data_IF_009540149693
#
_entry.id   IF_009540149693
#
_cell.length_a   1.000
_cell.length_b   1.000
_cell.length_c   1.000
_cell.angle_alpha   90.00
_cell.angle_beta   90.00
_cell.angle_gamma   90.00
#
_symmetry.space_group_name_H-M   'P 1'
#
loop_
_entity.id
_entity.type
_entity.pdbx_description
1 polymer ?
#
# COMPACT_ATOMS: atom_id res chain seq x y z
N UNK A 1 -11.03 -36.78 8.78
CA UNK A 1 -11.07 -35.44 9.47
C UNK A 1 -10.57 -34.33 9.32
N UNK A 2 -11.91 -33.43 8.96
CA UNK A 2 -11.43 -31.85 8.57
C UNK A 2 -11.48 -30.81 10.02
N UNK A 3 -9.76 -30.15 9.59
CA UNK A 3 -9.93 -29.67 11.17
C UNK A 3 -9.53 -28.32 10.47
N UNK A 4 -10.39 -27.57 11.25
CA UNK A 4 -10.30 -26.05 10.92
C UNK A 4 -10.04 -24.57 11.86
N UNK A 5 -9.19 -23.94 11.24
CA UNK A 5 -9.24 -22.24 12.27
C UNK A 5 -10.58 -21.66 11.48
N UNK A 6 -11.66 -21.14 13.07
CA UNK A 6 -12.48 -20.50 13.19
C UNK A 6 -12.17 -18.83 13.29
N UNK A 7 -12.79 -17.86 12.73
CA UNK A 7 -13.16 -16.59 12.96
C UNK A 7 -14.43 -15.91 13.02
N UNK A 8 -14.36 -15.01 14.23
CA UNK A 8 -15.98 -14.54 14.16
C UNK A 8 -15.58 -12.96 13.27
N UNK A 9 -16.00 -13.09 11.60
CA UNK A 9 -15.92 -11.56 10.66
C UNK A 9 -17.30 -10.50 11.21
N UNK A 10 -16.41 -9.20 10.74
CA UNK A 10 -17.53 -8.06 11.37
C UNK A 10 -17.93 -8.14 9.59
N UNK A 11 -17.46 -8.08 8.79
CA UNK A 11 -17.62 -7.63 7.12
C UNK A 11 -17.62 -8.64 6.05
N UNK A 12 -18.56 -8.88 5.07
CA UNK A 12 -17.63 -9.39 3.59
C UNK A 12 -18.70 -8.04 2.48
N UNK A 13 -17.95 -7.94 1.43
CA UNK A 13 -17.96 -7.59 0.48
C UNK A 13 -18.59 -5.89 0.34
N UNK A 14 -17.86 -5.46 1.78
CA UNK A 14 -17.85 -3.60 1.00
C UNK A 14 -19.17 -3.31 0.82
N UNK A 15 -20.25 -3.68 1.56
CA UNK A 15 -21.66 -3.49 2.16
C UNK A 15 -21.35 -3.39 3.60
N UNK A 16 -21.78 -2.18 4.34
CA UNK A 16 -22.03 -2.23 5.67
C UNK A 16 -23.45 -3.23 6.00
N UNK A 17 -22.90 -4.33 6.56
CA UNK A 17 -24.20 -5.06 7.24
C UNK A 17 -24.44 -4.03 8.19
N UNK A 18 -25.96 -3.93 8.88
CA UNK A 18 -26.36 -3.91 9.75
C UNK A 18 -25.58 -4.35 11.17
N UNK A 19 -25.49 -3.79 12.66
CA UNK A 19 -25.03 -4.48 13.33
C UNK A 19 -25.18 -5.88 13.90
N UNK A 20 -26.10 -6.29 13.19
CA UNK A 20 -26.88 -7.25 13.36
C UNK A 20 -26.52 -8.46 13.01
N UNK A 21 -26.03 -8.83 12.05
CA UNK A 21 -25.27 -9.55 11.05
C UNK A 21 -23.58 -10.56 11.35
N UNK A 22 -23.66 -11.64 12.06
CA UNK A 22 -22.06 -12.21 12.36
C UNK A 22 -21.73 -13.15 11.74
N UNK A 23 -20.55 -12.71 11.14
CA UNK A 23 -20.79 -14.27 9.92
C UNK A 23 -19.49 -14.70 10.77
N UNK A 24 -19.14 -16.46 10.63
CA UNK A 24 -18.39 -17.09 11.02
C UNK A 24 -17.56 -17.29 9.81
N UNK A 25 -15.74 -16.95 9.94
CA UNK A 25 -14.82 -17.49 8.54
C UNK A 25 -14.13 -18.68 9.25
N UNK A 26 -14.19 -19.97 8.35
CA UNK A 26 -13.05 -20.54 8.50
C UNK A 26 -12.37 -20.80 7.57
N UNK A 27 -10.85 -21.37 7.98
CA UNK A 27 -10.04 -21.54 6.76
C UNK A 27 -9.49 -23.14 6.60
N UNK A 28 -10.07 -24.04 5.70
CA UNK A 28 -9.16 -25.21 5.51
C UNK A 28 -7.82 -25.07 4.71
N UNK A 29 -7.07 -25.65 5.21
CA UNK A 29 -5.73 -25.89 4.20
C UNK A 29 -5.65 -27.51 4.33
N UNK A 30 -4.36 -28.18 3.08
CA UNK A 30 -3.47 -28.62 2.86
C UNK A 30 -2.79 -28.90 4.05
N UNK A 31 -2.57 -30.02 4.42
CA UNK A 31 -2.17 -30.75 6.05
C UNK A 31 -0.25 -30.32 5.90
N UNK A 32 0.09 -29.89 5.08
CA UNK A 32 1.46 -29.46 5.05
C UNK A 32 1.23 -28.04 4.78
N UNK A 33 0.81 -27.11 5.41
CA UNK A 33 0.43 -25.71 5.40
C UNK A 33 -0.81 -25.63 7.07
N UNK A 34 -0.01 -24.70 7.49
CA UNK A 34 -0.75 -23.52 8.91
C UNK A 34 -1.15 -22.57 8.67
N UNK A 35 -2.46 -22.45 9.40
CA UNK A 35 -2.87 -20.86 9.54
C UNK A 35 -1.79 -20.53 10.49
N UNK A 36 -1.73 -19.12 10.30
CA UNK A 36 -0.75 -18.24 11.45
C UNK A 36 -1.68 -17.47 12.09
N UNK A 37 -2.94 -16.87 11.21
CA UNK A 37 -3.66 -15.99 11.70
C UNK A 37 -4.31 -14.90 10.78
N UNK A 38 -5.05 -14.43 10.95
CA UNK A 38 -5.91 -13.35 10.62
C UNK A 38 -5.85 -11.51 10.77
N UNK A 39 -4.95 -10.46 9.75
CA UNK A 39 -5.07 -8.67 10.60
C UNK A 39 -6.30 -8.78 9.68
N UNK A 40 -7.18 -8.02 10.71
CA UNK A 40 -8.39 -7.64 10.12
C UNK A 40 -9.36 -7.61 10.92
N UNK A 41 -10.55 -6.95 10.68
CA UNK A 41 -11.82 -6.55 11.47
C UNK A 41 -12.62 -8.20 12.03
N UNK A 42 -11.96 -8.97 12.98
CA UNK A 42 -12.08 -9.99 13.18
C UNK A 42 -12.17 -10.41 14.81
N UNK A 43 -12.60 -11.21 15.13
CA UNK A 43 -12.26 -11.76 16.23
C UNK A 43 -12.22 -13.47 16.52
N UNK A 44 -11.16 -13.83 17.46
CA UNK A 44 -10.60 -15.61 17.49
C UNK A 44 -11.71 -15.86 18.28
N UNK A 45 -12.34 -17.26 17.56
CA UNK A 45 -13.13 -17.96 17.94
C UNK A 45 -12.46 -19.16 19.30
N UNK A 46 -10.79 -18.44 19.17
CA UNK A 46 -10.36 -19.52 20.12
C UNK A 46 -10.14 -21.68 19.77
N UNK A 47 -10.91 -21.38 18.71
CA UNK A 47 -10.88 -22.82 18.45
C UNK A 47 -9.41 -23.43 17.71
N UNK A 48 -8.63 -24.23 18.79
CA UNK A 48 -7.15 -24.51 18.01
C UNK A 48 -7.70 -26.10 17.45
N UNK A 49 -7.13 -26.08 15.86
CA UNK A 49 -7.24 -27.45 15.16
C UNK A 49 -5.92 -27.67 14.67
N UNK A 50 -5.42 -28.73 14.54
CA UNK A 50 -4.51 -28.97 13.78
C UNK A 50 -3.71 -28.16 13.06
N UNK A 51 -4.36 -27.46 12.55
CA UNK A 51 -4.08 -26.48 10.74
C UNK A 51 -3.29 -25.54 11.74
N UNK A 52 -3.88 -25.31 12.80
CA UNK A 52 -3.27 -23.53 13.71
C UNK A 52 -1.78 -23.68 13.97
N UNK A 53 -1.18 -22.88 13.54
CA UNK A 53 0.34 -22.72 13.85
C UNK A 53 0.38 -22.59 15.26
N UNK A 54 1.63 -23.00 15.76
CA UNK A 54 2.54 -22.66 17.04
C UNK A 54 3.12 -21.90 17.71
N UNK A 55 3.38 -20.73 16.13
CA UNK A 55 3.77 -19.71 16.08
C UNK A 55 2.52 -18.47 15.82
N UNK A 56 1.64 -18.60 16.93
CA UNK A 56 0.18 -17.96 16.77
C UNK A 56 0.41 -16.79 17.89
N UNK A 57 0.44 -14.93 17.32
CA UNK A 57 0.33 -14.05 17.74
C UNK A 57 -0.83 -14.16 18.71
N UNK A 58 -0.53 -14.40 19.93
CA UNK A 58 -2.05 -13.86 20.90
C UNK A 58 -1.97 -12.46 20.89
N UNK A 59 -2.72 -12.33 20.55
CA UNK A 59 -3.69 -10.88 20.56
C UNK A 59 -5.13 -10.45 20.21
N UNK A 60 -6.65 -11.16 20.79
CA UNK A 60 -7.63 -11.05 21.02
C UNK A 60 -8.06 -10.04 19.48
N UNK A 61 -7.47 -9.30 18.99
CA UNK A 61 -8.46 -8.11 18.16
C UNK A 61 -7.65 -8.54 16.40
N UNK A 62 -5.79 -8.89 16.57
CA UNK A 62 -4.93 -8.87 15.16
C UNK A 62 -4.11 -10.44 15.69
N UNK A 63 -4.42 -11.86 14.27
CA UNK A 63 -3.39 -12.09 14.72
C UNK A 63 -2.52 -11.87 13.40
N UNK A 64 -1.55 -11.94 13.85
CA UNK A 64 0.20 -10.84 13.19
C UNK A 64 0.42 -12.39 12.09
N UNK A 65 0.65 -11.96 11.05
CA UNK A 65 1.71 -13.10 10.03
C UNK A 65 3.10 -12.30 10.03
N UNK A 66 3.96 -13.43 10.52
CA UNK A 66 5.48 -13.22 10.86
C UNK A 66 6.11 -14.60 11.23
N UNK A 67 6.79 -15.97 10.35
CA UNK A 67 7.53 -16.51 11.06
C UNK A 67 8.78 -16.61 10.36
N UNK A 68 9.63 -15.97 11.01
CA UNK A 68 11.14 -16.65 10.84
C UNK A 68 12.00 -17.80 10.70
N UNK A 69 10.78 -18.60 9.98
CA UNK A 69 11.00 -20.23 9.84
C UNK A 69 10.55 -20.91 8.78
N UNK A 70 9.93 -20.01 7.58
CA UNK A 70 10.05 -20.86 6.25
C UNK A 70 11.35 -21.56 5.75
N UNK A 71 12.47 -21.01 6.00
CA UNK A 71 13.76 -21.14 5.93
C UNK A 71 14.26 -22.57 6.18
N UNK A 72 13.64 -23.19 6.99
CA UNK A 72 14.55 -24.43 7.61
C UNK A 72 13.50 -25.31 7.64
N UNK A 73 12.95 -25.30 6.43
CA UNK A 73 11.76 -26.93 6.09
C UNK A 73 12.93 -27.55 4.91
N UNK A 74 13.99 -28.57 5.36
CA UNK A 74 14.27 -29.15 4.12
C UNK A 74 13.00 -30.20 3.99
N UNK A 75 12.47 -30.10 3.02
CA UNK A 75 11.96 -31.10 2.48
C UNK A 75 12.24 -31.57 1.63
N UNK A 76 12.70 -33.38 1.58
CA UNK A 76 13.37 -34.20 0.91
C UNK A 76 12.26 -34.29 -0.03
N UNK A 77 12.79 -33.82 -1.54
CA UNK A 77 12.35 -34.33 -2.79
C UNK A 77 11.19 -34.67 -2.99
N UNK A 78 10.04 -34.05 -2.57
CA UNK A 78 8.72 -34.30 -2.96
C UNK A 78 8.28 -33.47 -4.06
N UNK A 79 7.72 -34.49 -5.40
CA UNK A 79 7.38 -33.94 -7.00
C UNK A 79 6.29 -32.52 -6.32
N UNK A 80 6.00 -31.90 -7.23
CA UNK A 80 5.38 -30.90 -7.15
C UNK A 80 3.71 -31.40 -6.58
N UNK A 81 3.12 -30.82 -5.89
CA UNK A 81 2.55 -30.62 -4.62
C UNK A 81 1.22 -29.69 -5.09
N UNK A 82 0.18 -29.99 -5.33
CA UNK A 82 -0.78 -28.85 -4.94
C UNK A 82 -0.91 -28.55 -3.23
N UNK A 83 -1.12 -27.24 -3.34
CA UNK A 83 -2.06 -27.04 -2.27
C UNK A 83 -2.87 -26.49 -2.51
N UNK A 84 -3.75 -26.94 -1.29
CA UNK A 84 -5.37 -26.13 -1.61
C UNK A 84 -5.83 -25.66 -0.58
N UNK A 85 -6.43 -24.49 -0.33
CA UNK A 85 -7.09 -23.86 0.78
C UNK A 85 -8.81 -23.72 0.15
N UNK A 86 -9.06 -23.95 1.23
CA UNK A 86 -10.66 -23.23 1.23
C UNK A 86 -11.18 -22.30 2.21
N UNK A 87 -12.24 -21.18 1.75
CA UNK A 87 -12.27 -20.38 2.75
C UNK A 87 -13.57 -20.68 3.15
N UNK A 88 -14.22 -20.65 4.36
CA UNK A 88 -16.05 -20.69 3.98
C UNK A 88 -16.42 -19.60 5.01
N UNK A 89 -17.14 -18.80 4.20
CA UNK A 89 -18.04 -17.53 5.21
C UNK A 89 -19.23 -17.81 5.34
N UNK A 90 -19.75 -18.39 6.74
CA UNK A 90 -20.89 -18.38 7.05
C UNK A 90 -21.54 -17.17 7.60
N UNK A 91 -22.57 -16.23 6.93
CA UNK A 91 -23.17 -15.45 7.72
C UNK A 91 -25.18 -15.26 7.21
N UNK A 92 -25.54 -14.39 8.15
CA UNK A 92 -26.96 -14.17 7.43
C UNK A 92 -27.15 -12.89 6.49
N UNK A 93 -27.39 -13.03 5.44
CA UNK A 93 -27.77 -12.38 4.95
C UNK A 93 -28.70 -10.99 5.08
N UNK A 94 -28.87 -9.72 4.13
CA UNK A 94 -29.68 -8.87 4.83
C UNK A 94 -30.74 -9.66 4.34
N UNK A 95 -31.66 -10.01 3.92
CA UNK A 95 -32.64 -10.82 3.74
C UNK A 95 -33.02 -11.96 4.72
N UNK A 96 -31.99 -11.96 5.70
CA UNK A 96 -32.33 -13.38 7.17
C UNK A 96 -32.06 -14.62 6.79
N UNK A 97 -31.88 -14.62 5.25
CA UNK A 97 -31.22 -15.86 4.87
C UNK A 97 -30.17 -16.60 5.79
N UNK A 98 -29.38 -17.32 5.88
CA UNK A 98 -28.30 -18.28 6.41
C UNK A 98 -27.36 -18.36 5.16
N UNK A 99 -26.69 -17.85 4.34
CA UNK A 99 -25.63 -18.11 3.54
C UNK A 99 -24.47 -18.82 3.84
N UNK A 100 -23.72 -19.32 3.05
CA UNK A 100 -22.37 -19.86 2.97
C UNK A 100 -21.84 -19.65 1.67
N UNK A 101 -20.55 -18.93 1.70
CA UNK A 101 -19.82 -18.60 0.60
C UNK A 101 -18.42 -19.39 0.80
N UNK A 102 -18.58 -20.21 -0.26
CA UNK A 102 -17.62 -21.55 -0.08
C UNK A 102 -16.15 -20.45 -1.53
N UNK A 103 -14.91 -20.71 -1.08
CA UNK A 103 -14.03 -19.86 -2.23
C UNK A 103 -12.69 -21.47 -1.97
N UNK A 104 -12.81 -21.72 -2.91
CA UNK A 104 -11.45 -22.77 -3.18
C UNK A 104 -10.14 -22.27 -3.76
N UNK A 105 -8.75 -22.14 -3.72
CA UNK A 105 -7.89 -21.66 -4.77
C UNK A 105 -6.86 -23.05 -4.33
N UNK A 106 -5.97 -23.33 -5.57
CA UNK A 106 -4.95 -24.05 -5.48
C UNK A 106 -3.82 -23.12 -5.86
N UNK A 107 -2.52 -24.09 -5.12
CA UNK A 107 -1.03 -23.06 -5.64
C UNK A 107 0.02 -24.05 -5.49
N UNK A 108 0.91 -24.16 -6.73
CA UNK A 108 1.75 -25.42 -7.02
C UNK A 108 2.82 -25.01 -6.34
N UNK A 109 3.17 -26.20 -5.31
CA UNK A 109 4.84 -26.21 -4.45
C UNK A 109 5.87 -26.00 -5.57
N UNK A 110 6.88 -25.04 -5.43
CA UNK A 110 8.27 -24.71 -6.07
C UNK A 110 8.86 -25.33 -5.25
N UNK A 111 9.80 -26.34 -5.57
CA UNK A 111 11.18 -26.81 -5.02
C UNK A 111 12.40 -27.01 -5.81
N UNK A 112 13.37 -26.75 -5.91
CA UNK A 112 14.50 -27.69 -6.41
C UNK A 112 15.06 -26.70 -7.49
N UNK A 113 16.08 -27.07 -8.37
CA UNK A 113 16.48 -25.80 -9.52
C UNK A 113 15.50 -25.43 -10.24
N UNK A 114 15.85 -23.89 -10.38
CA UNK A 114 14.74 -23.18 -11.13
C UNK A 114 13.82 -22.59 -10.09
N UNK A 115 13.56 -22.73 -8.45
CA UNK A 115 12.86 -22.73 -8.00
C UNK A 115 12.39 -21.06 -7.79
N UNK A 116 13.39 -20.39 -7.76
CA UNK A 116 12.97 -18.48 -7.83
C UNK A 116 12.92 -18.22 -8.85
N UNK A 117 13.11 -18.63 -9.52
CA UNK A 117 12.60 -18.14 -10.82
C UNK A 117 10.97 -18.34 -11.32
N UNK A 118 10.51 -19.19 -10.45
CA UNK A 118 8.89 -19.47 -10.38
C UNK A 118 8.23 -18.92 -9.04
N UNK A 119 8.75 -18.50 -7.89
CA UNK A 119 8.70 -17.72 -7.16
C UNK A 119 8.72 -16.52 -7.55
N UNK A 120 8.97 -15.86 -8.26
CA UNK A 120 9.13 -14.20 -8.47
C UNK A 120 8.68 -14.12 -9.52
N UNK A 121 8.13 -15.30 -10.74
CA UNK A 121 7.29 -15.22 -11.82
C UNK A 121 5.56 -15.11 -10.79
N UNK A 122 5.76 -15.97 -9.56
CA UNK A 122 4.32 -15.65 -8.72
C UNK A 122 4.09 -14.60 -7.61
N UNK A 123 5.39 -13.87 -7.83
CA UNK A 123 5.16 -12.70 -6.49
C UNK A 123 4.15 -11.29 -7.39
N UNK A 124 3.41 -11.06 -6.14
CA UNK A 124 2.25 -10.13 -6.23
C UNK A 124 2.93 -8.87 -5.47
N UNK A 125 3.60 -7.84 -6.09
CA UNK A 125 3.91 -6.58 -4.93
C UNK A 125 2.53 -5.96 -4.46
N UNK A 126 1.94 -5.44 -5.45
CA UNK A 126 0.99 -5.14 -4.40
C UNK A 126 0.00 -5.80 -3.20
N UNK A 127 -0.61 -6.45 -3.32
CA UNK A 127 -0.67 -7.63 -2.37
C UNK A 127 0.42 -7.62 -1.13
N UNK A 128 1.75 -7.92 -1.84
CA UNK A 128 2.71 -7.98 -0.88
C UNK A 128 2.84 -6.65 -0.07
N UNK A 129 2.85 -6.01 -0.60
CA UNK A 129 2.78 -4.19 0.21
C UNK A 129 1.68 -3.84 1.01
N UNK A 130 0.56 -4.34 1.06
CA UNK A 130 -0.26 -4.47 1.38
C UNK A 130 -0.71 -5.31 3.19
N UNK A 131 0.33 -6.56 2.89
CA UNK A 131 0.28 -7.35 3.51
C UNK A 131 1.37 -6.37 4.72
N UNK A 132 2.56 -6.22 3.77
CA UNK A 132 3.03 -5.34 4.86
C UNK A 132 3.28 -4.33 5.38
N UNK A 133 2.41 -3.95 5.25
CA UNK A 133 1.58 -2.45 6.00
C UNK A 133 1.10 -2.91 6.96
N UNK A 134 0.12 -3.75 6.79
CA UNK A 134 -0.92 -4.60 7.72
C UNK A 134 0.05 -5.03 8.71
N UNK A 135 1.13 -5.68 8.76
CA UNK A 135 1.69 -6.58 9.92
C UNK A 135 2.46 -5.45 10.20
N UNK A 136 3.57 -4.18 9.58
CA UNK A 136 4.05 -3.50 10.08
C UNK A 136 3.07 -2.95 11.10
N UNK A 137 1.77 -2.00 10.85
CA UNK A 137 1.07 -1.74 11.77
C UNK A 137 0.45 -2.27 13.07
N UNK A 138 0.24 -3.93 12.97
CA UNK A 138 0.17 -4.81 14.02
C UNK A 138 1.01 -4.77 14.85
N UNK A 139 2.32 -4.85 14.42
CA UNK A 139 3.57 -4.75 15.32
C UNK A 139 3.66 -3.81 15.81
N UNK A 140 3.37 -2.22 15.51
CA UNK A 140 3.47 -1.40 16.12
C UNK A 140 2.54 -1.02 17.42
N UNK A 141 1.46 -1.75 16.94
CA UNK A 141 0.45 -1.86 18.37
C UNK A 141 0.48 -2.45 19.43
N UNK A 142 1.44 -4.03 18.98
CA UNK A 142 1.55 -4.94 19.58
C UNK A 142 2.54 -5.49 20.13
N UNK A 143 4.04 -4.84 19.92
CA UNK A 143 5.02 -5.17 20.12
C UNK A 143 5.99 -3.79 20.40
N UNK A 144 5.88 -3.93 22.27
CA UNK A 144 6.70 -2.56 22.79
C UNK A 144 8.23 -2.53 22.30
N UNK A 145 8.77 -0.92 22.18
CA UNK A 145 9.84 -0.43 21.57
C UNK A 145 10.22 -0.77 20.60
N UNK A 146 9.09 -1.36 19.39
CA UNK A 146 9.33 -2.09 17.91
C UNK A 146 9.88 -0.55 16.88
N UNK A 147 10.63 -1.02 16.46
CA UNK A 147 11.02 -0.02 15.38
C UNK A 147 11.01 -0.52 13.91
N UNK A 148 9.57 0.08 13.28
CA UNK A 148 8.65 -0.06 12.61
C UNK A 148 9.67 0.28 10.87
N UNK A 149 10.41 1.51 10.83
CA UNK A 149 11.35 1.93 9.60
C UNK A 149 12.43 1.00 9.36
N UNK A 150 13.09 0.17 10.45
CA UNK A 150 14.19 -0.23 10.64
C UNK A 150 13.92 -1.96 10.33
N UNK A 151 12.36 -2.05 10.56
CA UNK A 151 11.84 -3.73 10.35
C UNK A 151 11.60 -3.76 8.66
N UNK A 152 10.82 -2.81 8.46
CA UNK A 152 10.74 -2.67 6.95
C UNK A 152 11.61 -2.43 6.02
N UNK A 153 12.48 -1.75 6.48
CA UNK A 153 14.18 -1.80 5.83
C UNK A 153 15.35 -2.97 5.45
N UNK A 154 15.05 -3.53 6.89
CA UNK A 154 15.60 -4.76 6.92
C UNK A 154 14.88 -6.01 6.36
N UNK A 155 13.93 -6.18 6.13
CA UNK A 155 12.83 -6.79 5.41
C UNK A 155 12.66 -7.12 3.70
N UNK A 156 13.06 -5.68 3.48
CA UNK A 156 13.22 -5.28 2.12
C UNK A 156 14.72 -5.33 1.18
N UNK A 157 15.71 -5.18 2.30
CA UNK A 157 16.97 -5.37 2.23
C UNK A 157 17.14 -7.12 1.88
N UNK A 158 16.73 -7.93 3.03
CA UNK A 158 16.46 -8.90 2.43
C UNK A 158 16.44 -9.95 1.22
N UNK A 159 14.98 -9.48 1.61
CA UNK A 159 14.00 -9.39 -0.60
C UNK A 159 15.18 -9.07 -1.76
N UNK A 160 15.60 -7.98 -1.81
CA UNK A 160 16.56 -7.38 -2.74
C UNK A 160 17.92 -8.33 -2.90
N UNK A 161 18.42 -8.64 -1.34
CA UNK A 161 19.23 -9.69 -1.80
C UNK A 161 19.43 -10.97 -2.44
N UNK A 162 18.12 -11.64 -1.76
CA UNK A 162 17.56 -12.81 -2.11
C UNK A 162 16.98 -13.01 -3.48
N UNK A 163 16.31 -12.14 -4.18
CA UNK A 163 16.00 -12.17 -4.93
C UNK A 163 16.30 -11.38 -6.18
N UNK A 164 17.39 -9.84 -5.80
CA UNK A 164 17.53 -9.17 -6.66
C UNK A 164 19.09 -10.21 -7.75
N UNK A 165 18.85 -9.28 -9.50
CA UNK A 165 20.28 -9.68 -9.84
C UNK A 165 21.56 -8.77 -9.74
N UNK A 166 22.92 -8.85 -9.32
CA UNK A 166 23.69 -8.56 -8.84
C UNK A 166 25.03 -9.17 -9.07
N UNK A 167 26.40 -8.07 -9.49
CA UNK A 167 27.61 -8.85 -9.07
C UNK A 167 27.91 -8.00 -7.49
N UNK A 168 28.72 -9.41 -6.51
CA UNK A 168 28.91 -9.21 -5.31
C UNK A 168 29.62 -7.86 -4.95
N UNK A 169 29.40 -6.59 -4.32
CA UNK A 169 29.93 -5.67 -4.09
C UNK A 169 30.14 -4.60 -5.23
N UNK A 170 29.10 -4.85 -5.85
CA UNK A 170 28.88 -3.60 -7.26
C UNK A 170 27.28 -3.05 -7.39
N UNK A 171 27.32 -2.34 -6.61
CA UNK A 171 25.69 -1.26 -7.26
C UNK A 171 25.36 -1.34 -8.01
N UNK A 172 26.15 -0.64 -8.90
CA UNK A 172 25.66 -0.48 -9.96
C UNK A 172 25.17 -1.74 -11.06
N UNK A 173 25.24 -3.01 -10.68
CA UNK A 173 24.70 -4.30 -11.76
C UNK A 173 23.50 -4.58 -10.60
N UNK A 174 22.91 -4.07 -9.83
CA UNK A 174 21.62 -4.32 -9.21
C UNK A 174 20.50 -4.12 -10.32
N UNK A 175 19.70 -4.98 -10.19
CA UNK A 175 18.21 -5.02 -10.78
C UNK A 175 17.54 -6.01 -10.06
N UNK A 176 16.00 -5.45 -10.73
CA UNK A 176 14.74 -6.28 -10.28
C UNK A 176 13.76 -7.01 -11.15
N UNK A 177 13.52 -7.84 -11.03
CA UNK A 177 12.66 -8.48 -12.31
C UNK A 177 11.33 -7.40 -12.21
N UNK A 178 10.48 -7.20 -13.68
CA UNK A 178 9.71 -6.46 -13.41
C UNK A 178 8.52 -6.66 -12.17
N UNK A 179 8.47 -8.32 -11.71
CA UNK A 179 7.36 -8.42 -10.70
C UNK A 179 7.73 -7.73 -9.38
N UNK A 180 8.91 -7.54 -9.28
CA UNK A 180 9.69 -6.77 -8.24
C UNK A 180 9.81 -5.32 -7.89
N UNK A 181 10.17 -4.71 -9.19
CA UNK A 181 10.59 -3.54 -9.20
C UNK A 181 10.11 -2.43 -8.88
N UNK A 182 8.57 -2.67 -8.60
CA UNK A 182 7.64 -1.32 -7.80
C UNK A 182 7.96 -1.88 -6.52
N UNK A 183 8.36 -2.77 -5.65
CA UNK A 183 8.04 -3.40 -4.48
C UNK A 183 9.19 -1.90 -3.09
N UNK A 184 10.27 -1.82 -3.97
CA UNK A 184 10.85 -0.75 -3.07
C UNK A 184 10.11 0.41 -2.88
N UNK A 185 9.56 0.93 -4.09
CA UNK A 185 8.62 2.09 -3.73
C UNK A 185 7.95 1.97 -3.04
N UNK A 186 6.92 0.82 -3.12
CA UNK A 186 5.69 0.66 -1.80
C UNK A 186 6.40 0.94 -0.73
N UNK A 187 7.64 0.41 -0.44
CA UNK A 187 8.29 0.02 1.05
C UNK A 187 9.13 1.52 1.34
N UNK A 188 9.42 2.61 0.38
CA UNK A 188 9.59 3.98 0.43
C UNK A 188 8.81 4.51 0.88
N UNK A 189 7.36 4.45 0.21
CA UNK A 189 6.05 5.42 0.75
C UNK A 189 5.72 5.28 1.66
N UNK A 190 5.73 3.96 2.15
CA UNK A 190 5.21 3.42 3.25
C UNK A 190 5.66 3.35 4.59
N UNK A 191 7.01 3.58 4.57
CA UNK A 191 8.03 3.51 6.00
C UNK A 191 7.94 4.91 6.44
N UNK A 192 7.62 6.06 5.47
CA UNK A 192 7.28 7.50 5.31
C UNK A 192 5.79 8.05 5.58
N UNK A 193 4.53 7.48 4.94
CA UNK A 193 2.99 7.24 5.55
C UNK A 193 2.75 7.23 6.83
N UNK A 194 1.73 8.02 7.19
CA UNK A 194 1.04 7.89 8.50
C UNK A 194 0.72 7.19 8.94
N UNK A 195 0.70 5.60 8.58
CA UNK A 195 0.84 4.35 9.37
C UNK A 195 2.20 3.78 10.17
N UNK A 196 3.17 4.81 9.47
CA UNK A 196 4.00 4.32 10.51
C UNK A 196 5.24 5.59 11.03
N UNK A 197 4.89 6.58 10.38
CA UNK A 197 5.27 7.90 10.86
C UNK A 197 4.26 8.94 11.44
N UNK A 198 3.58 8.19 12.73
CA UNK A 198 2.57 8.99 13.64
C UNK A 198 2.71 10.46 14.25
N UNK A 199 4.00 10.58 13.79
CA UNK A 199 3.75 12.11 14.57
C UNK A 199 3.30 13.16 13.44
N UNK A 200 2.61 14.26 14.13
CA UNK A 200 1.69 15.51 13.32
C UNK A 200 0.37 14.34 13.08
N UNK A 201 0.18 13.64 13.62
CA UNK A 201 -1.29 12.49 13.49
C UNK A 201 -1.51 12.97 14.96
N UNK A 202 -2.70 13.03 15.68
CA UNK A 202 -3.52 12.96 16.50
C UNK A 202 -3.66 10.86 16.73
N UNK A 203 -3.64 10.31 18.49
CA UNK A 203 -3.91 8.91 18.28
C UNK A 203 -5.23 8.52 17.72
N UNK A 204 -6.22 8.79 17.69
CA UNK A 204 -7.27 8.78 16.97
C UNK A 204 -7.18 8.64 15.35
N UNK A 205 -6.31 9.87 14.84
CA UNK A 205 -6.27 9.53 13.44
C UNK A 205 -5.81 8.37 13.21
N UNK A 206 -4.51 8.31 13.75
CA UNK A 206 -3.62 7.16 13.65
C UNK A 206 -4.79 5.59 13.81
N UNK A 207 -5.09 5.98 14.91
CA UNK A 207 -6.31 4.54 15.16
C UNK A 207 -7.31 4.55 13.75
N UNK A 208 -7.57 5.50 13.55
CA UNK A 208 -8.51 5.51 11.87
C UNK A 208 -8.03 5.14 10.89
N UNK A 209 -7.07 5.88 10.78
CA UNK A 209 -6.20 5.55 9.46
C UNK A 209 -5.93 3.36 9.33
N UNK A 210 -5.23 3.30 10.79
CA UNK A 210 -5.11 1.64 10.51
C UNK A 210 -6.33 0.67 10.62
N UNK A 211 -7.13 1.42 11.29
CA UNK A 211 -8.08 0.85 11.02
C UNK A 211 -9.31 0.16 9.49
N UNK A 212 -8.79 1.37 8.68
CA UNK A 212 -9.17 1.97 7.10
C UNK A 212 -7.88 0.87 7.03
N UNK A 213 -6.77 0.44 6.81
CA UNK A 213 -5.64 -0.23 6.21
C UNK A 213 -6.28 -1.50 6.48
N UNK A 214 -6.62 -2.21 7.19
CA UNK A 214 -7.49 -3.51 7.87
C UNK A 214 -8.66 -3.77 7.03
N UNK A 215 -9.61 -2.91 7.03
CA UNK A 215 -10.66 -2.99 6.46
C UNK A 215 -10.63 -3.08 5.10
N UNK A 216 -10.04 -2.05 4.26
CA UNK A 216 -10.10 -2.27 2.85
C UNK A 216 -9.07 -3.53 1.67
N UNK A 217 -9.60 -3.60 1.04
CA UNK A 217 -8.84 -4.36 0.06
C UNK A 217 -7.57 -4.13 -0.71
N UNK A 218 -6.73 -5.01 -1.13
CA UNK A 218 -5.55 -4.35 -1.80
C UNK A 218 -5.52 -2.71 -2.74
N UNK A 219 -6.44 -2.73 -4.05
CA UNK A 219 -5.92 -1.56 -4.78
C UNK A 219 -6.15 -0.69 -3.71
N UNK A 220 -7.43 0.12 -2.60
CA UNK A 220 -7.51 0.67 -1.54
C UNK A 220 -6.36 0.70 -0.88
N UNK A 221 -5.67 -0.33 -0.14
CA UNK A 221 -4.30 -0.40 0.83
C UNK A 221 -2.84 0.06 -0.47
N UNK A 222 -2.81 -0.54 -1.53
CA UNK A 222 -1.91 0.66 -2.21
C UNK A 222 -1.79 2.58 -2.70
N UNK A 223 -3.13 2.09 -2.84
CA UNK A 223 -3.57 3.81 -2.98
C UNK A 223 -2.99 4.64 -1.85
N UNK A 224 -3.51 3.71 -0.32
CA UNK A 224 -3.16 4.62 0.90
C UNK A 224 -1.72 4.61 0.65
N UNK A 225 -0.90 3.76 0.74
CA UNK A 225 0.43 3.53 0.55
C UNK A 225 1.14 4.72 -0.09
N UNK A 226 1.06 4.24 -1.21
CA UNK A 226 1.35 5.22 -2.52
C UNK A 226 0.37 6.40 -3.54
N UNK A 227 0.22 6.88 -3.24
CA UNK A 227 -1.46 7.86 -3.77
C UNK A 227 -0.64 8.11 -5.01
N UNK A 228 -2.25 7.97 -5.74
CA UNK A 228 -1.87 8.37 -7.44
C UNK A 228 -2.21 10.16 -7.12
N UNK A 229 -1.07 10.45 -8.42
CA UNK A 229 -0.91 11.56 -9.04
C UNK A 229 -1.49 11.65 -10.26
N UNK A 230 -2.64 12.84 -11.06
CA UNK A 230 -2.94 12.83 -12.28
C UNK A 230 -2.57 14.43 -12.57
N UNK A 231 -1.84 14.61 -13.74
CA UNK A 231 -1.71 15.87 -14.42
C UNK A 231 -2.92 16.18 -15.52
N UNK A 232 -3.52 17.54 -15.35
CA UNK A 232 -3.80 18.25 -16.40
C UNK A 232 -3.10 19.11 -16.85
N UNK A 233 -3.03 19.35 -18.15
CA UNK A 233 -2.52 20.60 -18.76
C UNK A 233 -3.34 20.87 -20.10
N UNK A 234 -2.71 22.06 -20.71
CA UNK A 234 -3.57 22.46 -22.27
C UNK A 234 -2.48 21.13 -23.31
N UNK A 235 -1.68 20.52 -23.01
CA UNK A 235 -0.50 20.27 -24.28
C UNK A 235 -0.97 18.89 -23.92
N UNK A 236 -1.03 18.06 -22.73
CA UNK A 236 -1.94 17.19 -22.59
C UNK A 236 -3.16 16.55 -22.48
N UNK A 237 -3.75 15.29 -22.56
CA UNK A 237 -4.77 14.63 -22.13
C UNK A 237 -4.28 14.36 -20.99
N UNK A 238 -5.04 14.11 -19.79
CA UNK A 238 -5.10 13.72 -17.90
C UNK A 238 -3.85 12.72 -18.41
N UNK A 239 -2.76 12.61 -17.46
CA UNK A 239 -1.51 11.41 -17.49
C UNK A 239 -1.52 11.47 -16.14
N UNK A 240 -1.29 10.11 -15.87
CA UNK A 240 -0.60 9.57 -14.36
C UNK A 240 1.34 10.23 -14.46
N UNK A 241 1.45 10.87 -13.17
CA UNK A 241 2.62 11.50 -13.10
C UNK A 241 3.61 10.46 -11.80
N UNK A 242 4.53 10.98 -11.65
CA UNK A 242 5.62 10.26 -10.48
C UNK A 242 4.88 11.36 -9.08
N UNK A 243 4.65 10.07 -8.49
CA UNK A 243 4.55 11.32 -6.98
C UNK A 243 5.91 12.22 -6.24
N UNK A 244 6.25 13.32 -7.63
CA UNK A 244 7.63 13.65 -6.51
C UNK A 244 7.58 15.40 -7.20
N UNK A 245 8.04 16.03 -6.48
CA UNK A 245 7.95 17.38 -6.12
C UNK A 245 7.83 17.97 -7.84
N UNK A 246 8.75 17.25 -8.71
CA UNK A 246 9.11 17.79 -10.30
C UNK A 246 7.82 17.32 -11.61
N UNK A 247 6.78 17.10 -10.23
CA UNK A 247 5.24 17.24 -11.24
C UNK A 247 4.85 18.54 -10.96
N UNK A 248 5.20 19.55 -10.53
CA UNK A 248 4.38 20.45 -9.92
C UNK A 248 5.38 21.76 -11.02
N UNK A 249 4.33 22.36 -11.60
CA UNK A 249 4.90 23.40 -12.62
C UNK A 249 3.50 24.42 -12.62
N UNK A 250 3.43 25.56 -13.01
CA UNK A 250 3.34 26.33 -13.29
C UNK A 250 1.99 26.26 -13.69
N UNK A 251 1.70 25.77 -14.74
CA UNK A 251 1.12 25.78 -16.19
C UNK A 251 0.12 24.43 -15.66
N UNK A 252 -0.19 24.34 -14.97
CA UNK A 252 -0.78 22.17 -14.63
C UNK A 252 -1.59 22.39 -13.46
N UNK A 253 -2.53 21.46 -13.58
CA UNK A 253 -3.23 21.30 -12.35
C UNK A 253 -3.18 19.51 -12.11
N UNK A 254 -2.76 19.82 -10.76
CA UNK A 254 -2.44 18.27 -10.51
C UNK A 254 -3.92 17.54 -9.74
N UNK A 255 -4.28 16.15 -9.56
CA UNK A 255 -5.11 15.68 -8.72
C UNK A 255 -4.49 14.41 -8.10
N UNK A 256 -4.20 14.76 -6.87
CA UNK A 256 -3.54 13.42 -5.70
C UNK A 256 -4.93 12.59 -5.34
N UNK A 257 -4.81 11.59 -5.45
CA UNK A 257 -5.75 10.88 -4.80
C UNK A 257 -5.19 9.65 -3.14
N UNK A 258 -4.81 10.24 -2.36
CA UNK A 258 -4.61 9.30 -0.91
C UNK A 258 -5.60 8.82 -0.10
N UNK A 259 -6.67 8.39 -0.51
CA UNK A 259 -7.48 7.39 -0.43
C UNK A 259 -8.25 8.08 0.57
N UNK A 260 -7.54 8.85 2.14
CA UNK A 260 -8.42 9.78 2.76
C UNK A 260 -8.62 10.97 2.45
N UNK A 261 -7.45 11.39 1.63
CA UNK A 261 -7.97 13.22 0.87
C UNK A 261 -7.89 12.87 -0.62
N UNK A 262 -8.31 13.54 -1.54
CA UNK A 262 -8.11 14.16 -2.69
C UNK A 262 -7.58 15.67 -2.75
N UNK A 263 -6.44 15.48 -3.39
CA UNK A 263 -6.54 17.21 -3.62
C UNK A 263 -6.14 17.53 -4.95
N UNK A 264 -7.07 19.15 -5.38
CA UNK A 264 -6.75 19.41 -6.58
C UNK A 264 -6.00 20.78 -6.70
N UNK A 265 -4.69 20.78 -7.09
CA UNK A 265 -4.19 21.43 -6.90
C UNK A 265 -3.89 22.14 -8.00
N UNK A 266 -3.58 23.72 -8.46
CA UNK A 266 -3.51 24.53 -9.13
C UNK A 266 -2.11 25.08 -9.66
N UNK A 267 -1.19 24.86 -10.08
CA UNK A 267 -0.12 25.81 -10.38
C UNK A 267 -0.24 27.33 -10.94
N UNK A 268 0.65 28.18 -10.35
CA UNK A 268 0.64 29.47 -9.93
C UNK A 268 -0.35 30.44 -11.59
N UNK A 269 0.43 30.05 -12.59
CA UNK A 269 -0.66 30.08 -13.46
C UNK A 269 -1.87 29.93 -13.86
N UNK A 270 -2.29 29.01 -13.90
CA UNK A 270 -3.50 28.28 -13.50
C UNK A 270 -4.55 28.94 -13.00
N UNK A 271 -3.40 29.59 -11.19
CA UNK A 271 -4.60 30.11 -10.55
C UNK A 271 -4.68 32.06 -10.67
N UNK A 272 -3.53 31.83 -11.37
CA UNK A 272 -3.47 33.57 -12.04
C UNK A 272 -4.86 33.87 -12.85
N UNK A 273 -5.14 32.98 -14.01
CA UNK A 273 -5.70 32.81 -14.85
C UNK A 273 -7.32 32.50 -14.39
N UNK A 274 -7.48 31.97 -13.44
CA UNK A 274 -8.74 31.85 -12.46
C UNK A 274 -9.29 32.82 -11.92
N UNK A 275 -8.50 33.58 -11.55
CA UNK A 275 -8.78 34.54 -10.59
C UNK A 275 -9.01 35.56 -11.42
N UNK A 276 -8.23 35.89 -12.42
CA UNK A 276 -8.47 36.65 -13.36
C UNK A 276 -10.01 36.79 -14.14
N UNK A 277 -10.56 35.35 -13.71
CA UNK A 277 -12.22 35.24 -14.13
C UNK A 277 -12.05 34.33 -16.15
N UNK A 278 -10.60 34.72 -16.51
CA UNK A 278 -10.76 34.03 -18.00
C UNK A 278 -11.72 32.71 -18.03
N UNK A 279 -11.90 31.79 -17.35
CA UNK A 279 -12.91 30.82 -17.46
C UNK A 279 -14.37 30.75 -17.64
N UNK A 280 -14.20 32.42 -17.54
CA UNK A 280 -16.00 32.86 -17.48
C UNK A 280 -15.88 33.79 -19.24
N UNK A 281 -14.83 34.06 -19.48
CA UNK A 281 -14.97 34.82 -20.88
C UNK A 281 -14.81 34.26 -22.34
N UNK A 282 -15.83 34.85 -23.61
CA UNK A 282 -15.75 33.98 -24.46
C UNK A 282 -14.44 33.78 -25.04
N UNK A 283 -14.17 32.49 -25.95
CA UNK A 283 -12.76 32.20 -26.34
C UNK A 283 -11.83 31.38 -25.84
N UNK A 284 -12.15 31.54 -24.35
CA UNK A 284 -12.11 30.83 -23.02
C UNK A 284 -12.72 29.37 -22.84
N UNK A 285 -12.78 28.83 -23.12
CA UNK A 285 -13.44 27.54 -23.09
C UNK A 285 -12.88 26.44 -22.75
N UNK A 286 -12.10 25.82 -23.82
CA UNK A 286 -11.04 25.24 -23.08
C UNK A 286 -10.19 25.56 -21.66
N UNK A 287 -9.82 26.86 -21.21
CA UNK A 287 -9.88 26.59 -19.96
C UNK A 287 -10.80 26.30 -19.13
N UNK A 288 -11.77 26.59 -19.45
CA UNK A 288 -12.97 26.11 -18.44
C UNK A 288 -13.11 24.60 -17.82
N UNK A 289 -12.96 24.18 -19.34
CA UNK A 289 -13.07 22.27 -19.32
C UNK A 289 -11.78 22.23 -18.89
N UNK A 290 -9.99 22.82 -18.81
CA UNK A 290 -9.15 22.03 -18.21
C UNK A 290 -9.32 22.51 -16.19
N UNK A 291 -10.11 23.77 -15.78
CA UNK A 291 -10.71 23.67 -14.57
C UNK A 291 -12.17 22.89 -14.20
N UNK A 292 -12.69 22.41 -15.07
CA UNK A 292 -13.50 21.46 -14.42
C UNK A 292 -13.52 19.70 -14.61
N UNK A 293 -12.67 19.38 -15.51
CA UNK A 293 -11.71 17.90 -15.31
C UNK A 293 -11.41 17.62 -14.39
N UNK A 294 -10.54 18.02 -13.48
CA UNK A 294 -9.97 17.28 -12.27
C UNK A 294 -11.04 17.37 -11.25
N UNK A 295 -12.30 18.21 -11.32
CA UNK A 295 -12.94 18.12 -10.52
C UNK A 295 -14.11 17.13 -10.22
N UNK A 296 -14.03 16.61 -12.17
CA UNK A 296 -15.39 15.64 -12.40
C UNK A 296 -14.28 14.34 -12.03
N UNK A 297 -13.19 14.21 -11.90
CA UNK A 297 -12.93 12.94 -11.52
C UNK A 297 -12.47 12.91 -10.32
N UNK A 298 -12.31 13.77 -9.71
CA UNK A 298 -12.08 14.16 -7.95
C UNK A 298 -14.24 13.64 -7.48
N UNK A 299 -14.46 14.38 -7.99
CA UNK A 299 -15.79 13.65 -7.53
C UNK A 299 -16.74 12.10 -8.09
N UNK A 300 -15.62 11.56 -9.12
CA UNK A 300 -16.10 10.11 -9.24
C UNK A 300 -15.57 9.32 -8.47
N UNK A 301 -14.53 9.77 -7.46
CA UNK A 301 -13.87 8.80 -6.45
C UNK A 301 -14.66 9.12 -5.44
N UNK A 302 -15.27 10.57 -4.96
CA UNK A 302 -15.76 10.71 -4.02
C UNK A 302 -16.87 10.04 -3.82
N UNK A 303 -17.75 10.07 -4.82
CA UNK A 303 -18.88 8.76 -5.06
C UNK A 303 -18.83 7.88 -4.69
N UNK A 304 -17.92 6.96 -5.12
CA UNK A 304 -17.71 5.60 -4.89
C UNK A 304 -17.08 4.90 -3.82
N UNK A 305 -16.06 6.08 -2.95
CA UNK A 305 -15.60 5.71 -1.81
C UNK A 305 -15.92 6.12 -0.76
N UNK A 306 -15.80 5.30 0.52
CA UNK A 306 -16.12 5.00 1.74
C UNK A 306 -14.82 4.37 2.67
N UNK A 307 -14.98 5.28 3.67
CA UNK A 307 -15.75 6.50 3.88
C UNK A 307 -15.51 7.59 3.28
N UNK A 308 -16.51 8.47 2.59
CA UNK A 308 -15.95 10.00 1.93
C UNK A 308 -14.54 10.72 1.86
N UNK A 309 -13.60 10.59 1.09
CA UNK A 309 -12.52 11.47 1.38
C UNK A 309 -12.39 13.20 1.51
N UNK A 310 -11.62 13.18 2.30
CA UNK A 310 -11.60 15.08 2.05
C UNK A 310 -11.09 15.90 1.17
N UNK A 311 -12.11 16.46 0.23
CA UNK A 311 -11.65 17.66 -0.50
C UNK A 311 -10.65 18.15 -0.11
N UNK A 312 -9.73 18.48 -0.83
CA UNK A 312 -8.89 20.08 -0.55
C UNK A 312 -9.20 20.72 -1.99
N UNK A 313 -9.45 21.90 -2.06
CA UNK A 313 -8.92 22.54 -3.49
C UNK A 313 -7.89 23.73 -3.15
N UNK A 314 -6.74 23.86 -4.00
CA UNK A 314 -5.81 24.81 -3.38
C UNK A 314 -4.47 25.15 -4.84
N UNK A 315 -3.95 26.32 -4.14
CA UNK A 315 -3.24 26.86 -5.30
C UNK A 315 -1.70 26.73 -4.75
N UNK A 316 -0.89 26.89 -5.54
CA UNK A 316 0.91 26.65 -5.43
C UNK A 316 0.90 27.95 -4.69
N UNK A 317 1.59 27.69 -3.79
CA UNK A 317 1.90 28.16 -1.88
C UNK A 317 0.94 28.78 -1.47
N UNK A 318 -0.28 27.87 -1.48
CA UNK A 318 -1.39 28.53 -0.89
C UNK A 318 -0.85 27.33 0.84
N UNK A 319 -1.83 27.65 1.92
CA UNK A 319 -1.41 27.06 3.36
C UNK A 319 -1.98 25.26 2.90
N UNK A 320 -2.87 25.13 2.33
CA UNK A 320 -3.65 23.67 1.75
C UNK A 320 -2.33 23.19 0.87
N UNK A 321 -1.44 23.89 0.43
CA UNK A 321 -0.85 22.92 -0.64
C UNK A 321 -0.14 21.85 0.25
N UNK A 322 0.05 22.24 1.34
CA UNK A 322 1.06 21.27 1.79
C UNK A 322 0.29 20.05 2.02
N UNK A 323 -0.81 19.84 2.06
CA UNK A 323 -1.43 18.38 1.98
C UNK A 323 -0.79 17.37 0.49
N UNK A 324 -0.63 17.92 -0.27
CA UNK A 324 0.09 17.64 -1.97
C UNK A 324 1.46 17.49 -1.22
N UNK A 325 2.45 18.52 -0.63
CA UNK A 325 3.56 18.69 -0.43
C UNK A 325 3.81 17.38 0.23
N UNK A 326 3.30 17.33 1.81
CA UNK A 326 3.68 15.99 2.13
C UNK A 326 3.93 14.77 2.34
N UNK A 327 3.16 14.39 0.74
CA UNK A 327 3.00 13.11 -0.25
C UNK A 327 4.14 13.45 -1.04
N UNK A 328 5.10 13.99 -1.96
CA UNK A 328 5.81 14.39 -2.33
C UNK A 328 7.06 13.01 -2.64
N UNK A 329 8.08 12.96 -3.42
CA UNK A 329 8.99 12.59 -3.22
C UNK A 329 9.87 13.87 -3.21
N UNK A 330 10.72 14.02 -1.94
CA UNK A 330 11.50 15.53 -2.09
C UNK A 330 12.51 15.14 -2.84
N UNK A 331 12.96 15.21 -4.12
CA UNK A 331 14.15 15.11 -5.23
C UNK A 331 14.57 16.30 -5.19
N UNK A 332 13.91 17.67 -5.16
CA UNK A 332 14.61 18.97 -4.94
C UNK A 332 14.24 19.11 -3.53
N UNK A 333 15.18 19.70 -2.97
CA UNK A 333 15.30 20.04 -1.73
C UNK A 333 16.10 21.47 -1.32
N UNK A 334 16.13 21.97 -0.44
CA UNK A 334 16.79 23.29 -0.16
C UNK A 334 18.16 23.45 -0.52
N UNK A 335 18.83 22.07 0.15
CA UNK A 335 20.20 21.52 -0.61
C UNK A 335 20.55 20.98 -1.57
N UNK A 336 19.64 20.90 -2.16
CA UNK A 336 19.95 20.53 -3.73
C UNK A 336 20.78 21.15 -4.76
N UNK A 337 21.89 21.04 -5.32
CA UNK A 337 22.56 21.57 -6.26
C UNK A 337 21.78 22.15 -7.29
N UNK A 338 20.81 21.10 -8.01
CA UNK A 338 19.81 21.71 -8.86
C UNK A 338 18.55 22.73 -8.17
N UNK A 339 18.63 23.79 -8.87
CA UNK A 339 17.26 24.93 -9.17
C UNK A 339 16.22 23.82 -9.65
N UNK A 340 14.84 24.31 -8.88
CA UNK A 340 13.37 23.74 -9.18
C UNK A 340 13.68 24.13 -10.74
N UNK A 341 12.82 23.35 -11.39
CA UNK A 341 12.30 24.12 -12.91
C UNK A 341 11.69 24.97 -13.04
N UNK A 342 11.35 26.07 -14.08
CA UNK A 342 10.69 27.08 -13.92
C UNK A 342 9.12 27.34 -13.88
N UNK A 343 8.94 27.55 -12.37
CA UNK A 343 7.64 27.67 -11.95
C UNK A 343 7.40 26.52 -11.01
N UNK A 344 8.51 25.35 -10.73
CA UNK A 344 8.60 24.10 -9.79
C UNK A 344 8.69 24.60 -8.62
N UNK A 345 8.46 23.77 -7.41
CA UNK A 345 8.80 24.02 -6.16
C UNK A 345 10.03 22.99 -5.62
N UNK A 346 10.36 23.74 -4.07
CA UNK A 346 10.91 22.81 -3.31
C UNK A 346 10.88 22.13 -2.16
N UNK A 347 10.68 20.90 -1.79
CA UNK A 347 10.00 20.56 -0.19
C UNK A 347 11.44 20.90 0.76
N UNK A 348 10.61 21.66 1.59
CA UNK A 348 11.82 22.01 2.74
C UNK A 348 11.52 20.77 4.13
N UNK A 349 12.64 19.81 3.92
CA UNK A 349 12.07 18.46 4.64
C UNK A 349 13.97 17.59 4.55
N UNK A 350 14.43 17.32 5.78
CA UNK A 350 15.51 16.46 5.73
C UNK A 350 15.37 14.95 5.42
N UNK A 351 13.85 14.47 4.29
CA UNK A 351 13.36 13.56 4.24
C UNK A 351 14.59 12.98 3.01
N UNK A 352 14.76 11.97 3.06
CA UNK A 352 15.94 11.20 2.13
C UNK A 352 14.96 10.99 1.27
N UNK A 353 15.52 11.35 -0.61
CA UNK A 353 14.75 11.19 -1.37
C UNK A 353 14.81 9.78 -1.81
N UNK A 354 13.63 9.76 -3.18
CA UNK A 354 13.61 8.11 -3.87
C UNK A 354 14.85 7.52 -3.94
N UNK A 355 15.63 8.20 -4.67
CA UNK A 355 16.61 8.18 -6.02
C UNK A 355 17.85 7.67 -4.38
N UNK A 356 17.72 8.17 -3.51
CA UNK A 356 19.35 8.17 -2.28
C UNK A 356 18.57 6.98 -1.44
N UNK A 357 17.46 6.39 -1.37
CA UNK A 357 16.64 5.80 -1.09
C UNK A 357 17.36 4.74 -1.52
N UNK A 358 17.15 4.50 -2.75
CA UNK A 358 17.52 3.63 -3.86
C UNK A 358 19.07 3.12 -3.78
N UNK A 359 19.64 3.99 -4.00
CA UNK A 359 21.11 3.91 -4.33
C UNK A 359 21.97 3.49 -2.41
N UNK A 360 21.01 3.11 -0.87
CA UNK A 360 21.63 2.92 -0.11
C UNK A 360 21.15 1.29 -0.45
N UNK A 361 19.93 1.25 -0.29
CA UNK A 361 19.30 -0.30 -0.58
C UNK A 361 20.11 -1.31 -1.52
N UNK A 362 20.87 -0.67 -2.77
CA UNK A 362 21.40 -1.27 -4.08
C UNK A 362 22.56 -1.50 -3.01
N UNK A 363 23.47 -0.86 -2.31
CA UNK A 363 24.57 -0.84 -1.92
C UNK A 363 24.56 -1.58 -0.20
N UNK A 364 22.90 -2.31 0.15
CA UNK A 364 23.02 -3.02 1.62
C UNK A 364 22.75 -4.84 0.75
N UNK A 365 22.10 -4.35 -0.51
CA UNK A 365 21.88 -5.80 -0.99
C UNK A 365 22.53 -6.51 -1.84
N UNK A 366 23.77 -5.74 -2.21
CA UNK A 366 24.97 -6.19 -2.92
C UNK A 366 25.98 -6.83 -1.95
N UNK A 367 26.15 -6.49 -0.75
CA UNK A 367 27.23 -6.44 0.21
C UNK A 367 26.66 -8.07 1.40
N UNK A 368 25.52 -7.92 1.62
CA UNK A 368 24.45 -8.86 2.18
C UNK A 368 24.79 -10.39 1.30
N UNK A 369 25.62 -10.85 0.85
CA UNK A 369 25.61 -12.30 0.61
C UNK A 369 25.82 -13.35 1.43
N UNK A 370 24.94 -13.74 2.10
CA UNK A 370 24.76 -15.21 3.00
C UNK A 370 25.11 -14.27 4.50
N UNK A 371 24.08 -14.84 5.31
CA UNK A 371 24.71 -14.94 6.91
C UNK A 371 22.72 -16.19 7.14
#
# INVERSE_FOLDING_TARGET
MQTSSKFKNFEIEGKEFSPEQCGVFEVNCSKDVKVQGIIGPCVSLEKKGPLSSENSYRSGKYECLEDKRWSRCNWPNRQAINLFFQFLTYYQHHEGQMRLRATTLSRRWVAGPGSVQELVAGFDQEAAAAVMARVVSCKMETEADFDPVRWLDRSLIRLCSKFGDYQKESPSSFSLSPRLSIFPQFMFNLRRSQFVQVFNNSPDETAYFRMMLDRENVNNAVVMIQPSLISYSFHSAPEPVLLDVTAIAADRILLLDSYFTIVVFHGMSIAQWRNAGYQSQPGHEAFAQLLQAPRDDADAIIKERFPVPRLVICDQHGSQARFLLAKLNPSVTYNSDNPPPHGGDVIFTDDVSFQVFMDHLQRLAVQQAYS
#
